data_IF_089883134834
#
_entry.id   IF_089883134834
#
_cell.length_a   1.000
_cell.length_b   1.000
_cell.length_c   1.000
_cell.angle_alpha   90.00
_cell.angle_beta   90.00
_cell.angle_gamma   90.00
#
_symmetry.space_group_name_H-M   'P 1'
#
loop_
_entity.id
_entity.type
_entity.pdbx_description
1 polymer ?
#
# COMPACT_ATOMS: atom_id res chain seq x y z
N UNK A 1 -13.38 -23.37 55.35
CA UNK A 1 -12.82 -22.86 54.67
C UNK A 1 -12.96 -23.70 53.41
N UNK A 2 -14.20 -22.75 52.44
CA UNK A 2 -14.43 -23.96 51.20
C UNK A 2 -12.93 -23.29 50.35
N UNK A 3 -12.39 -23.98 49.45
CA UNK A 3 -11.18 -24.19 48.47
C UNK A 3 -12.06 -24.36 46.98
N UNK A 4 -12.16 -22.88 47.07
CA UNK A 4 -12.47 -22.47 45.25
C UNK A 4 -11.63 -23.10 44.34
N UNK A 5 -11.90 -24.12 43.77
CA UNK A 5 -11.37 -25.08 42.93
C UNK A 5 -10.91 -23.70 41.67
N UNK A 6 -9.98 -23.76 41.21
CA UNK A 6 -9.38 -22.71 40.31
C UNK A 6 -10.63 -22.67 39.05
N UNK A 7 -11.11 -22.16 38.32
CA UNK A 7 -12.10 -22.16 36.90
C UNK A 7 -11.06 -22.10 36.50
N UNK A 8 -10.81 -23.34 35.39
CA UNK A 8 -10.36 -23.07 34.15
C UNK A 8 -10.39 -22.23 32.89
N UNK A 9 -9.80 -21.43 33.17
CA UNK A 9 -10.08 -20.55 32.08
C UNK A 9 -10.28 -20.63 30.37
N UNK A 10 -10.03 -21.82 30.74
CA UNK A 10 -9.91 -22.48 29.06
C UNK A 10 -11.71 -23.57 28.61
N UNK A 11 -12.36 -23.27 30.75
CA UNK A 11 -13.35 -24.36 30.38
C UNK A 11 -14.78 -23.32 29.46
N UNK A 12 -14.58 -22.04 29.43
CA UNK A 12 -15.60 -21.56 28.19
C UNK A 12 -14.96 -21.67 27.01
N UNK A 13 -14.23 -21.96 26.40
CA UNK A 13 -13.95 -22.11 24.91
C UNK A 13 -14.38 -23.73 24.33
N UNK A 14 -14.03 -24.43 25.38
CA UNK A 14 -14.70 -25.81 25.07
C UNK A 14 -16.22 -25.90 25.43
N UNK A 15 -16.92 -25.28 25.57
CA UNK A 15 -18.36 -25.14 25.38
C UNK A 15 -18.94 -24.28 24.36
N UNK A 16 -18.28 -23.64 23.59
CA UNK A 16 -18.61 -22.98 22.26
C UNK A 16 -18.31 -23.93 21.10
N UNK A 17 -19.57 -24.11 20.51
CA UNK A 17 -18.66 -25.23 19.19
C UNK A 17 -17.93 -23.92 18.19
N UNK A 18 -17.10 -25.12 17.40
CA UNK A 18 -16.37 -24.31 16.69
C UNK A 18 -16.27 -22.79 15.79
N UNK A 19 -17.70 -23.03 15.28
CA UNK A 19 -18.31 -21.97 14.37
C UNK A 19 -18.14 -20.52 15.50
N UNK A 20 -18.98 -20.98 16.27
CA UNK A 20 -19.59 -19.71 17.13
C UNK A 20 -18.22 -19.39 17.42
N UNK A 21 -16.87 -19.92 18.15
CA UNK A 21 -15.46 -19.50 18.45
C UNK A 21 -14.89 -18.93 16.97
N UNK A 22 -14.83 -19.13 15.94
CA UNK A 22 -14.27 -18.68 15.07
C UNK A 22 -14.88 -16.92 14.67
N UNK A 23 -16.11 -17.13 14.53
CA UNK A 23 -17.59 -15.34 14.11
C UNK A 23 -16.23 -14.85 15.60
N UNK A 24 -16.42 -15.36 16.91
CA UNK A 24 -15.68 -14.27 17.54
C UNK A 24 -14.28 -13.86 17.90
N UNK A 25 -13.23 -14.98 16.97
CA UNK A 25 -12.36 -14.04 16.97
C UNK A 25 -12.18 -13.60 14.94
N UNK A 26 -12.91 -13.77 14.22
CA UNK A 26 -12.66 -12.92 13.51
C UNK A 26 -12.89 -11.70 13.56
N UNK A 27 -13.89 -10.96 14.57
CA UNK A 27 -14.16 -9.89 15.15
C UNK A 27 -12.66 -9.23 16.03
N UNK A 28 -12.05 -10.07 16.16
CA UNK A 28 -10.74 -9.98 17.28
C UNK A 28 -9.83 -8.51 16.27
N UNK A 29 -8.79 -8.08 16.99
CA UNK A 29 -7.98 -7.23 16.14
C UNK A 29 -6.59 -8.06 16.19
N UNK A 30 -5.83 -7.99 15.04
CA UNK A 30 -4.82 -8.79 14.80
C UNK A 30 -3.91 -8.84 15.86
N UNK A 31 -3.43 -7.60 16.87
CA UNK A 31 -2.92 -7.62 17.77
C UNK A 31 -3.36 -8.50 19.33
N UNK A 32 -4.27 -8.68 19.06
CA UNK A 32 -5.53 -9.66 20.71
C UNK A 32 -5.13 -10.80 19.68
N UNK A 33 -5.35 -11.08 18.66
CA UNK A 33 -4.98 -12.77 17.90
C UNK A 33 -3.85 -13.70 18.36
N UNK A 34 -2.72 -12.54 17.89
CA UNK A 34 -1.18 -12.84 18.27
C UNK A 34 -1.43 -12.71 19.54
N UNK A 35 -1.68 -11.96 20.49
CA UNK A 35 -1.85 -12.31 21.86
C UNK A 35 -2.30 -13.63 22.44
N UNK A 36 -3.39 -13.68 21.96
CA UNK A 36 -4.20 -15.52 22.03
C UNK A 36 -3.58 -16.50 21.64
N UNK A 37 -3.10 -16.38 20.74
CA UNK A 37 -1.70 -17.26 20.37
C UNK A 37 -0.95 -18.16 21.73
N UNK A 38 -0.63 -17.35 22.54
CA UNK A 38 0.34 -17.18 23.76
C UNK A 38 -0.37 -18.32 24.87
N UNK A 39 -2.23 -18.07 24.57
CA UNK A 39 -2.62 -18.86 25.67
C UNK A 39 -2.74 -19.79 25.89
N UNK A 40 -3.08 -20.85 24.66
CA UNK A 40 -3.45 -22.56 24.53
C UNK A 40 -2.93 -22.65 23.01
N UNK A 41 -2.73 -24.18 23.18
CA UNK A 41 -2.32 -24.51 21.75
C UNK A 41 -3.53 -24.60 20.73
N UNK A 42 -4.82 -25.11 21.34
CA UNK A 42 -5.84 -24.66 20.29
C UNK A 42 -5.59 -23.70 19.70
N UNK A 43 -6.08 -22.54 20.35
CA UNK A 43 -6.08 -21.28 19.94
C UNK A 43 -5.04 -21.17 18.90
N UNK A 44 -3.62 -21.41 19.57
CA UNK A 44 -2.81 -21.32 18.29
C UNK A 44 -2.61 -22.10 17.37
N UNK A 45 -3.05 -23.38 17.11
CA UNK A 45 -3.54 -23.82 15.88
C UNK A 45 -4.26 -23.43 14.84
N UNK A 46 -5.38 -22.71 15.09
CA UNK A 46 -6.24 -21.93 14.80
C UNK A 46 -5.82 -20.77 14.13
N UNK A 47 -5.38 -19.86 14.91
CA UNK A 47 -4.63 -18.42 14.38
C UNK A 47 -3.59 -18.64 13.68
N UNK A 48 -2.71 -19.67 13.48
CA UNK A 48 -1.82 -19.99 12.70
C UNK A 48 -2.32 -20.61 11.69
N UNK A 49 -2.87 -21.06 10.96
CA UNK A 49 -3.65 -21.66 9.96
C UNK A 49 -3.82 -20.56 8.68
N UNK A 50 -3.12 -20.51 7.49
CA UNK A 50 -2.89 -19.99 6.46
C UNK A 50 -4.62 -19.70 6.56
N UNK A 51 -5.95 -20.53 6.57
CA UNK A 51 -7.24 -20.47 5.90
C UNK A 51 -7.76 -19.29 7.08
N UNK A 52 -7.52 -19.63 8.22
CA UNK A 52 -7.99 -18.78 9.51
C UNK A 52 -7.87 -17.03 9.03
N UNK A 53 -6.20 -16.93 8.41
CA UNK A 53 -5.55 -15.53 8.41
C UNK A 53 -6.72 -15.14 6.82
N UNK A 54 -6.18 -15.57 5.94
CA UNK A 54 -7.21 -15.18 4.45
C UNK A 54 -8.87 -15.04 5.15
N UNK A 55 -9.70 -16.08 6.05
CA UNK A 55 -10.85 -15.79 6.28
C UNK A 55 -11.18 -14.08 7.51
N UNK A 56 -10.52 -13.84 8.20
CA UNK A 56 -10.29 -13.27 9.28
C UNK A 56 -9.77 -11.89 8.62
N UNK A 57 -9.20 -11.51 7.60
CA UNK A 57 -8.88 -10.55 6.62
C UNK A 57 -9.90 -10.06 6.21
N UNK A 58 -10.81 -11.55 5.09
CA UNK A 58 -12.10 -11.05 4.27
C UNK A 58 -13.11 -10.21 5.31
N UNK A 59 -13.32 -11.42 6.10
CA UNK A 59 -14.65 -11.66 7.26
C UNK A 59 -14.69 -10.32 8.29
N UNK A 60 -13.41 -9.61 8.76
CA UNK A 60 -13.39 -9.02 9.76
C UNK A 60 -14.05 -7.69 9.24
N UNK A 61 -14.79 -7.09 10.02
CA UNK A 61 -15.51 -5.94 10.20
C UNK A 61 -14.71 -4.89 10.50
N UNK A 62 -13.49 -4.80 10.78
CA UNK A 62 -12.65 -4.33 11.62
C UNK A 62 -11.58 -3.95 10.94
N UNK A 63 -11.37 -2.94 10.44
CA UNK A 63 -10.22 -3.15 9.83
C UNK A 63 -9.11 -1.58 10.42
N UNK A 64 -8.03 -1.73 10.85
CA UNK A 64 -7.01 -1.54 11.81
C UNK A 64 -6.37 -0.87 10.61
N UNK A 65 -5.79 0.63 10.25
CA UNK A 65 -4.99 1.15 9.58
C UNK A 65 -3.76 1.91 10.33
N UNK A 66 -2.37 1.65 9.59
CA UNK A 66 -1.63 2.07 10.10
C UNK A 66 -0.45 3.22 9.10
N UNK A 67 0.14 4.14 9.36
CA UNK A 67 0.70 4.85 8.61
C UNK A 67 2.14 4.46 9.06
N UNK A 68 2.43 3.85 8.00
CA UNK A 68 4.33 3.42 8.15
C UNK A 68 5.10 4.96 7.32
N UNK A 69 6.01 5.05 8.23
CA UNK A 69 7.17 5.94 7.43
C UNK A 69 8.30 5.48 7.62
N UNK A 70 8.92 6.13 6.38
CA UNK A 70 10.18 5.12 5.69
C UNK A 70 10.88 6.47 5.58
N UNK A 71 11.96 7.22 6.24
CA UNK A 71 13.18 8.21 6.01
C UNK A 71 13.97 8.06 4.99
N UNK A 72 13.55 9.07 4.06
CA UNK A 72 14.90 8.79 2.39
C UNK A 72 16.44 9.02 2.71
N UNK A 73 16.72 9.39 3.77
CA UNK A 73 18.07 9.47 4.36
C UNK A 73 19.10 9.15 5.77
N UNK A 74 18.45 7.65 5.99
CA UNK A 74 19.05 7.01 7.74
C UNK A 74 20.68 6.12 7.61
N UNK A 75 21.19 6.75 7.05
CA UNK A 75 22.52 6.10 7.29
C UNK A 75 22.96 5.75 8.94
N UNK A 76 22.36 5.13 9.52
CA UNK A 76 22.83 4.58 10.60
C UNK A 76 24.20 3.02 10.47
N UNK A 77 25.09 3.08 11.69
CA UNK A 77 25.57 2.29 11.96
C UNK A 77 24.78 1.41 12.53
N UNK A 78 23.76 1.22 13.19
CA UNK A 78 22.79 0.84 14.15
C UNK A 78 21.48 -0.05 13.42
N UNK A 79 21.47 0.10 12.01
CA UNK A 79 20.56 -0.68 11.32
C UNK A 79 19.84 0.14 10.83
N UNK A 80 18.60 -0.06 10.04
CA UNK A 80 17.20 0.78 9.06
C UNK A 80 16.13 1.14 10.16
N UNK A 81 16.08 1.87 10.72
CA UNK A 81 14.30 2.21 11.37
C UNK A 81 13.10 2.40 11.02
N UNK A 82 11.94 2.25 10.99
CA UNK A 82 11.12 2.44 10.28
C UNK A 82 9.99 3.54 11.69
N UNK A 83 8.99 3.61 11.05
CA UNK A 83 7.80 4.35 12.21
C UNK A 83 6.06 4.27 12.16
N UNK A 84 6.36 3.20 12.60
CA UNK A 84 5.03 3.03 12.61
C UNK A 84 3.48 3.47 13.41
N UNK A 85 2.29 4.01 12.95
CA UNK A 85 1.29 4.47 13.93
C UNK A 85 0.56 4.18 13.51
N UNK A 86 -0.92 4.18 14.30
CA UNK A 86 -2.16 3.62 13.89
C UNK A 86 -3.15 5.06 13.44
N UNK A 87 -3.76 5.11 12.68
CA UNK A 87 -4.19 5.76 12.04
C UNK A 87 -5.10 7.02 12.63
N UNK A 88 -6.03 6.63 13.54
CA UNK A 88 -7.00 7.34 14.36
C UNK A 88 -5.98 7.88 15.16
N UNK A 89 -4.60 7.87 15.78
CA UNK A 89 -3.72 8.62 16.27
C UNK A 89 -3.17 9.60 15.13
N UNK A 90 -3.25 9.71 14.14
CA UNK A 90 -2.51 10.02 13.45
C UNK A 90 -3.49 11.38 13.04
N UNK A 91 -4.89 11.09 12.63
CA UNK A 91 -5.75 12.06 12.52
C UNK A 91 -6.48 12.73 13.66
N UNK A 92 -6.49 12.13 14.85
CA UNK A 92 -6.84 13.05 16.26
C UNK A 92 -6.00 14.05 16.69
N UNK A 93 -5.16 13.26 16.71
CA UNK A 93 -3.69 14.06 17.32
C UNK A 93 -3.36 15.86 16.61
N UNK A 94 -3.50 16.89 17.67
CA UNK A 94 -3.40 18.01 17.25
C UNK A 94 -2.16 18.43 18.33
N UNK A 95 -1.98 17.92 19.19
CA UNK A 95 -0.74 18.27 20.71
C UNK A 95 0.35 17.38 21.27
N UNK A 96 -0.26 16.01 21.03
CA UNK A 96 0.57 14.94 21.57
C UNK A 96 1.58 14.28 20.50
N UNK A 97 2.57 13.78 21.05
CA UNK A 97 3.67 13.07 20.46
C UNK A 97 3.12 12.12 19.93
N UNK A 98 2.79 11.52 18.68
CA UNK A 98 2.68 10.34 18.21
C UNK A 98 3.62 9.26 18.96
N UNK A 99 2.92 8.50 19.78
CA UNK A 99 3.54 6.66 19.96
C UNK A 99 3.96 6.51 18.70
N UNK A 100 5.14 6.90 18.21
CA UNK A 100 5.58 6.02 17.23
C UNK A 100 6.22 4.70 17.67
N UNK A 101 5.98 3.69 17.31
CA UNK A 101 6.64 2.31 17.17
C UNK A 101 7.60 2.23 16.49
N UNK A 102 8.83 2.02 17.14
CA UNK A 102 10.15 2.46 16.26
C UNK A 102 10.36 0.70 15.92
N UNK A 103 10.25 0.35 14.53
CA UNK A 103 10.68 -0.97 14.02
C UNK A 103 11.82 -0.70 12.92
N UNK A 104 12.52 -2.08 13.79
CA UNK A 104 13.83 -2.17 13.25
C UNK A 104 13.09 -3.42 11.82
N UNK A 105 14.16 -2.84 10.71
CA UNK A 105 13.53 -3.66 9.65
C UNK A 105 14.64 -4.84 9.83
N UNK A 106 13.75 -6.25 8.97
CA UNK A 106 14.39 -7.46 9.60
C UNK A 106 15.84 -7.74 9.66
N UNK A 107 16.25 -7.05 8.00
CA UNK A 107 17.81 -7.24 7.56
C UNK A 107 18.20 -6.18 7.77
N UNK A 108 20.07 -6.55 7.70
CA UNK A 108 20.62 -5.45 8.40
C UNK A 108 22.08 -5.76 7.13
N UNK A 109 21.66 -5.40 6.00
CA UNK A 109 22.96 -5.69 5.06
C UNK A 109 24.10 -4.74 4.85
N UNK A 110 25.08 -5.66 5.11
CA UNK A 110 26.08 -5.32 4.81
C UNK A 110 26.81 -4.20 4.19
N UNK A 111 27.23 -2.65 4.36
CA UNK A 111 27.42 -1.71 3.55
C UNK A 111 26.16 -0.73 3.86
N UNK A 112 26.06 0.28 2.75
CA UNK A 112 25.20 1.53 3.06
C UNK A 112 24.07 1.22 1.70
N UNK A 113 22.72 0.48 2.45
CA UNK A 113 21.80 0.04 1.65
C UNK A 113 20.48 1.57 1.86
N UNK A 114 19.82 1.67 0.84
CA UNK A 114 18.51 2.56 0.76
C UNK A 114 17.16 1.18 1.28
N UNK A 115 15.97 1.53 1.79
CA UNK A 115 15.42 0.85 1.90
C UNK A 115 14.14 1.84 1.33
N UNK A 116 13.22 1.01 0.24
CA UNK A 116 12.01 1.45 -0.31
C UNK A 116 10.34 0.93 0.10
N UNK A 117 9.82 2.09 0.31
CA UNK A 117 8.33 1.31 0.49
C UNK A 117 7.86 0.92 -1.26
N UNK A 118 8.10 -0.36 -1.45
CA UNK A 118 7.43 -0.51 -3.14
C UNK A 118 5.98 -0.55 -3.41
N UNK A 119 5.25 -1.36 -2.36
CA UNK A 119 3.83 -1.95 -2.36
C UNK A 119 3.25 -2.09 -1.49
N UNK A 120 1.70 -2.02 -1.02
CA UNK A 120 1.59 -3.31 0.30
C UNK A 120 -0.25 -3.77 -0.24
N UNK A 121 -0.17 -4.84 -0.12
CA UNK A 121 -1.48 -5.52 -0.48
C UNK A 121 -1.59 -6.70 0.84
N UNK A 122 -3.14 -6.51 1.34
CA UNK A 122 -3.49 -7.27 2.24
C UNK A 122 -2.45 -7.33 3.92
N UNK A 123 -1.91 -6.10 3.65
CA UNK A 123 -1.04 -6.27 5.53
C UNK A 123 0.64 -6.78 4.89
N UNK A 124 0.38 -7.44 4.10
CA UNK A 124 1.74 -7.57 3.17
C UNK A 124 2.79 -5.95 2.92
N UNK A 125 3.54 -5.74 3.26
CA UNK A 125 4.50 -4.48 2.48
C UNK A 125 5.66 -5.10 1.58
N UNK A 126 5.54 -4.65 0.84
CA UNK A 126 6.84 -5.03 -0.18
C UNK A 126 8.16 -3.71 -0.17
N UNK A 127 9.06 -4.22 0.34
CA UNK A 127 10.08 -3.15 0.48
C UNK A 127 11.65 -3.28 -0.40
N UNK A 128 11.82 -2.68 -1.07
CA UNK A 128 13.16 -2.69 -2.34
C UNK A 128 14.09 -2.15 -1.07
N UNK A 129 15.08 -3.22 -1.17
CA UNK A 129 16.16 -2.63 -0.74
C UNK A 129 17.93 -2.35 -1.65
N UNK A 130 18.30 -1.76 -2.06
CA UNK A 130 19.23 -0.80 -2.78
C UNK A 130 20.12 -0.57 -2.13
N UNK A 131 21.52 -1.33 -2.76
CA UNK A 131 23.01 -1.16 -2.64
C UNK A 131 23.62 0.41 -2.90
N UNK A 132 24.24 1.24 -2.30
CA UNK A 132 24.48 2.50 -2.88
C UNK A 132 25.38 2.56 -4.07
N UNK A 133 26.41 1.35 -4.40
CA UNK A 133 26.66 1.02 -5.34
C UNK A 133 26.72 -0.16 -6.18
N UNK A 134 25.20 -0.95 -6.17
CA UNK A 134 24.56 -1.34 -6.86
C UNK A 134 23.49 -1.14 -7.31
N UNK A 135 22.47 -1.20 -8.78
CA UNK A 135 21.30 -0.82 -9.24
C UNK A 135 20.70 -1.78 -8.87
N UNK A 136 21.10 -3.47 -8.21
CA UNK A 136 19.72 -4.31 -7.77
C UNK A 136 20.16 -4.30 -7.11
N UNK A 137 18.35 -4.36 -6.34
CA UNK A 137 17.72 -4.17 -5.29
C UNK A 137 17.08 -5.80 -5.14
N UNK A 138 16.81 -6.19 -3.71
CA UNK A 138 16.41 -7.11 -3.61
C UNK A 138 14.68 -6.85 -2.85
N UNK A 139 13.89 -7.71 -3.49
CA UNK A 139 12.71 -7.31 -2.45
C UNK A 139 12.52 -8.02 -1.55
N UNK A 140 11.89 -7.46 -0.31
CA UNK A 140 11.46 -7.99 0.94
C UNK A 140 10.06 -8.25 0.89
N UNK A 141 9.35 -9.02 1.28
CA UNK A 141 7.92 -9.42 1.51
C UNK A 141 8.35 -9.18 3.05
N UNK A 142 7.27 -7.96 4.09
CA UNK A 142 7.08 -8.08 5.65
C UNK A 142 5.77 -7.98 5.59
N UNK A 143 5.45 -8.75 7.12
CA UNK A 143 4.19 -8.65 7.80
C UNK A 143 4.68 -8.05 9.23
N UNK A 144 4.52 -6.54 9.07
CA UNK A 144 5.26 -6.22 10.33
C UNK A 144 4.54 -6.89 11.86
N UNK A 145 2.81 -7.22 12.03
CA UNK A 145 2.55 -7.75 13.03
C UNK A 145 2.58 -8.77 13.34
N UNK A 146 2.93 -9.96 12.12
CA UNK A 146 2.90 -11.24 12.47
C UNK A 146 5.00 -11.56 12.52
N UNK A 147 5.80 -10.23 12.17
CA UNK A 147 7.05 -10.43 12.67
C UNK A 147 7.74 -11.06 11.10
N UNK A 148 7.06 -11.75 10.64
CA UNK A 148 7.72 -12.67 9.51
C UNK A 148 7.99 -11.97 8.02
N UNK A 149 9.01 -12.21 7.41
CA UNK A 149 9.26 -11.37 6.17
C UNK A 149 9.92 -13.00 5.83
N UNK A 150 9.88 -12.76 4.14
CA UNK A 150 10.26 -13.14 3.15
C UNK A 150 11.43 -12.60 2.17
N UNK A 151 12.40 -13.08 1.56
CA UNK A 151 13.42 -12.39 0.70
C UNK A 151 12.93 -13.04 -0.66
N UNK A 152 12.73 -12.22 -1.45
CA UNK A 152 12.24 -12.62 -3.30
C UNK A 152 13.14 -12.88 -3.66
N UNK A 153 13.15 -13.85 -5.20
CA UNK A 153 14.30 -14.01 -5.70
C UNK A 153 14.22 -12.53 -6.54
N UNK A 154 15.95 -11.84 -6.40
CA UNK A 154 15.94 -10.94 -7.79
C UNK A 154 15.81 -10.92 -8.78
N UNK A 155 15.73 -9.65 -9.21
CA UNK A 155 15.16 -9.30 -10.70
C UNK A 155 16.47 -9.57 -11.68
N UNK A 156 17.08 -10.80 -12.25
CA UNK A 156 17.98 -11.25 -13.16
C UNK A 156 17.88 -10.56 -14.38
N UNK A 157 19.18 -10.32 -15.07
CA UNK A 157 19.06 -9.48 -16.01
C UNK A 157 18.89 -8.16 -16.36
N UNK A 158 18.71 -7.87 -15.71
CA UNK A 158 17.88 -6.12 -15.66
C UNK A 158 19.22 -5.36 -16.81
N UNK A 159 19.01 -4.62 -17.67
CA UNK A 159 19.90 -4.05 -18.59
C UNK A 159 20.85 -2.97 -17.76
N UNK A 160 21.39 -2.48 -17.94
CA UNK A 160 22.41 -1.82 -17.40
C UNK A 160 22.00 0.10 -17.71
N UNK A 161 21.71 -0.20 -18.43
CA UNK A 161 20.45 0.82 -19.08
C UNK A 161 18.90 1.47 -18.32
N UNK A 162 18.98 0.62 -17.73
CA UNK A 162 17.61 0.50 -16.79
C UNK A 162 17.72 1.94 -15.65
N UNK A 163 16.97 2.89 -15.92
CA UNK A 163 16.95 4.02 -14.72
C UNK A 163 15.96 3.49 -13.27
N UNK A 164 14.96 2.83 -13.60
CA UNK A 164 14.23 2.50 -12.55
C UNK A 164 13.45 1.47 -12.41
N UNK A 165 13.21 0.52 -11.59
CA UNK A 165 12.18 -0.49 -11.75
C UNK A 165 10.77 -0.22 -10.59
N UNK A 166 9.77 0.02 -10.93
CA UNK A 166 8.04 0.03 -10.63
C UNK A 166 7.90 -1.00 -10.10
N UNK A 167 7.54 -1.86 -8.83
CA UNK A 167 7.30 -2.97 -8.54
C UNK A 167 5.71 -2.33 -8.07
N UNK A 168 4.29 -3.16 -8.09
CA UNK A 168 3.40 -3.68 -7.27
C UNK A 168 2.96 -4.71 -7.04
N UNK A 169 2.30 -4.82 -6.27
CA UNK A 169 1.80 -6.22 -5.19
C UNK A 169 -0.07 -6.30 -5.78
N UNK A 170 -0.17 -7.38 -6.23
CA UNK A 170 -1.54 -7.72 -6.14
C UNK A 170 -1.96 -9.03 -5.32
N UNK A 171 -3.04 -9.54 -5.25
CA UNK A 171 -3.25 -11.33 -5.04
C UNK A 171 -4.53 -11.51 -6.49
N UNK A 172 -3.60 -12.88 -6.89
CA UNK A 172 -4.62 -13.73 -7.55
C UNK A 172 -5.32 -14.59 -7.49
N UNK A 173 -6.49 -14.33 -7.38
CA UNK A 173 -7.88 -14.86 -6.64
C UNK A 173 -8.12 -16.45 -7.68
N UNK A 174 -7.44 -16.61 -8.76
CA UNK A 174 -7.42 -17.86 -9.28
C UNK A 174 -6.31 -19.00 -8.84
N UNK A 175 -5.23 -18.69 -8.55
CA UNK A 175 -4.25 -19.25 -8.31
C UNK A 175 -3.86 -18.97 -6.82
N UNK A 176 -4.71 -18.63 -6.03
CA UNK A 176 -4.98 -18.11 -4.32
C UNK A 176 -3.57 -17.66 -4.19
N UNK A 177 -2.54 -16.69 -4.62
CA UNK A 177 -1.14 -16.63 -4.72
C UNK A 177 -1.15 -14.83 -4.73
N UNK A 178 -0.41 -14.32 -3.93
CA UNK A 178 0.29 -12.94 -3.89
C UNK A 178 1.12 -12.99 -5.73
N UNK A 179 1.18 -12.01 -6.10
CA UNK A 179 2.18 -11.89 -7.37
C UNK A 179 2.52 -10.24 -7.06
N UNK A 180 4.06 -10.08 -7.59
CA UNK A 180 4.61 -8.96 -7.79
C UNK A 180 4.70 -8.74 -9.15
N UNK A 181 4.44 -7.55 -9.83
CA UNK A 181 4.43 -7.05 -10.75
C UNK A 181 5.83 -6.23 -10.59
N UNK A 182 6.48 -6.00 -11.74
CA UNK A 182 7.94 -5.38 -11.91
C UNK A 182 7.74 -4.36 -13.52
N UNK A 183 7.63 -3.84 -13.45
CA UNK A 183 7.31 -2.63 -14.70
C UNK A 183 9.14 -2.06 -14.76
N UNK A 184 9.62 -2.08 -15.89
CA UNK A 184 11.23 -2.31 -16.15
C UNK A 184 11.46 -1.29 -17.44
N UNK A 185 12.40 -0.51 -17.43
CA UNK A 185 12.38 0.86 -18.73
C UNK A 185 13.58 0.31 -19.22
N UNK A 186 13.78 -0.10 -20.44
CA UNK A 186 15.26 -0.06 -21.73
C UNK A 186 15.52 0.89 -22.38
N UNK A 187 16.16 1.92 -22.11
CA UNK A 187 16.73 2.59 -23.05
C UNK A 187 17.32 2.26 -23.95
N UNK A 188 16.81 1.92 -25.90
CA UNK A 188 17.75 1.74 -26.72
C UNK A 188 17.48 2.75 -27.73
N UNK A 189 18.41 3.21 -28.32
CA UNK A 189 18.47 4.34 -28.78
C UNK A 189 17.75 5.74 -28.53
N UNK A 190 16.77 5.84 -29.83
CA UNK A 190 15.85 7.05 -29.28
C UNK A 190 14.99 6.61 -28.67
N UNK A 191 14.42 5.05 -28.08
CA UNK A 191 13.34 4.58 -27.99
C UNK A 191 13.53 3.89 -26.43
N UNK A 192 12.34 3.94 -25.90
CA UNK A 192 11.84 3.59 -24.51
C UNK A 192 11.44 2.29 -24.80
N UNK A 193 11.69 0.95 -24.38
CA UNK A 193 10.83 -0.31 -24.33
C UNK A 193 10.85 -0.45 -22.92
N UNK A 194 9.64 -0.91 -22.59
CA UNK A 194 9.00 -1.05 -21.56
C UNK A 194 9.30 -2.76 -21.50
N UNK A 195 9.47 -3.32 -20.07
CA UNK A 195 9.44 -5.34 -19.75
C UNK A 195 8.49 -4.92 -18.68
N UNK A 196 7.64 -5.83 -19.04
CA UNK A 196 6.96 -6.25 -17.82
C UNK A 196 7.00 -7.64 -17.23
N UNK A 197 7.56 -8.05 -15.88
CA UNK A 197 8.08 -9.14 -15.23
C UNK A 197 7.39 -9.47 -14.01
N UNK A 198 6.32 -11.11 -13.73
CA UNK A 198 5.66 -11.31 -13.02
C UNK A 198 6.06 -12.33 -12.05
N UNK A 199 6.56 -11.89 -11.02
CA UNK A 199 6.88 -13.16 -10.04
C UNK A 199 5.20 -13.62 -8.95
N UNK A 200 5.22 -15.00 -9.09
CA UNK A 200 4.13 -15.51 -8.55
C UNK A 200 4.61 -16.35 -6.83
N UNK A 201 4.11 -15.91 -5.96
CA UNK A 201 4.33 -16.17 -4.51
C UNK A 201 5.02 -17.74 -4.27
N UNK A 202 5.56 -18.30 -4.53
CA UNK A 202 5.55 -20.08 -4.46
C UNK A 202 6.44 -20.55 -5.47
N UNK A 203 6.19 -19.95 -6.92
CA UNK A 203 7.14 -20.61 -8.09
C UNK A 203 8.41 -19.94 -7.51
N UNK A 204 8.67 -18.75 -6.96
CA UNK A 204 9.94 -18.30 -6.94
C UNK A 204 10.38 -18.08 -8.20
N UNK A 205 10.55 -18.00 -8.93
CA UNK A 205 10.57 -17.43 -10.56
C UNK A 205 9.58 -16.27 -11.09
N UNK A 206 10.78 -15.63 -11.96
CA UNK A 206 10.13 -14.51 -12.76
C UNK A 206 10.01 -15.03 -14.08
N UNK A 207 8.68 -14.59 -14.29
CA UNK A 207 8.30 -14.85 -15.78
C UNK A 207 8.12 -13.37 -16.65
N UNK A 208 8.23 -13.24 -18.05
CA UNK A 208 7.84 -12.11 -18.98
C UNK A 208 6.72 -12.33 -19.37
N UNK A 209 5.51 -11.30 -19.69
CA UNK A 209 4.35 -11.15 -20.23
C UNK A 209 4.68 -10.43 -21.06
N UNK A 210 3.58 -10.08 -22.46
CA UNK A 210 3.70 -9.03 -23.09
C UNK A 210 3.28 -7.74 -22.40
N UNK A 211 4.84 -7.46 -23.21
CA UNK A 211 4.53 -5.37 -23.30
C UNK A 211 3.28 -4.71 -23.48
N UNK A 212 3.96 -3.69 -22.44
CA UNK A 212 2.75 -2.60 -22.66
C UNK A 212 2.36 -2.14 -24.02
N UNK A 213 1.59 -1.96 -24.71
CA UNK A 213 1.33 -1.08 -26.16
C UNK A 213 2.47 0.37 -25.98
N UNK A 214 3.10 0.06 -26.90
CA UNK A 214 4.43 0.89 -26.94
C UNK A 214 4.06 2.38 -27.68
N UNK A 215 2.51 2.35 -27.36
CA UNK A 215 1.94 3.75 -27.75
C UNK A 215 1.89 4.82 -26.61
N UNK A 216 2.08 4.31 -25.42
CA UNK A 216 1.69 4.88 -23.94
C UNK A 216 2.83 5.33 -23.06
N UNK A 217 4.27 5.27 -23.43
CA UNK A 217 5.00 5.15 -22.90
C UNK A 217 6.37 5.65 -23.46
N UNK A 218 5.91 6.99 -24.05
CA UNK A 218 6.80 7.60 -25.20
C UNK A 218 7.70 8.63 -23.69
N UNK A 219 8.11 8.77 -22.68
CA UNK A 219 8.20 9.36 -21.40
C UNK A 219 8.83 8.86 -20.06
N UNK A 220 9.68 9.57 -19.53
CA UNK A 220 9.57 9.66 -17.95
C UNK A 220 8.41 9.57 -17.20
N UNK A 221 7.56 8.46 -16.56
CA UNK A 221 6.44 8.09 -16.01
C UNK A 221 7.29 8.60 -14.50
N UNK A 222 6.64 9.62 -14.24
CA UNK A 222 5.97 8.86 -12.45
C UNK A 222 5.05 8.22 -12.17
N UNK A 223 5.78 7.39 -12.34
CA UNK A 223 5.12 5.76 -12.03
C UNK A 223 5.04 5.31 -10.54
N UNK A 224 4.02 5.85 -10.08
CA UNK A 224 3.55 5.35 -8.82
C UNK A 224 3.31 4.31 -8.64
N UNK A 225 3.71 3.32 -7.52
CA UNK A 225 3.37 2.23 -7.76
C UNK A 225 1.77 1.74 -8.06
N UNK A 226 1.41 0.83 -8.60
CA UNK A 226 -0.01 0.61 -9.39
C UNK A 226 -0.63 -0.31 -8.07
N UNK A 227 -2.10 0.16 -8.07
CA UNK A 227 -2.88 -0.19 -6.92
C UNK A 227 -3.87 -1.41 -7.05
N UNK A 228 -3.93 -2.16 -6.18
CA UNK A 228 -4.65 -3.26 -6.22
C UNK A 228 -5.79 -3.37 -5.87
N UNK A 229 -6.62 -3.88 -6.99
CA UNK A 229 -8.43 -4.01 -6.75
C UNK A 229 -8.98 -4.86 -7.87
N UNK A 230 -9.76 -5.68 -7.13
CA UNK A 230 -10.67 -6.50 -8.04
C UNK A 230 -9.99 -7.43 -8.54
N UNK A 231 -8.76 -7.87 -8.11
CA UNK A 231 -8.08 -8.92 -9.09
C UNK A 231 -6.58 -8.93 -9.84
N UNK A 232 -7.04 -7.07 -9.95
CA UNK A 232 -6.45 -6.08 -11.29
C UNK A 232 -5.40 -5.27 -10.41
N UNK A 233 -4.25 -4.73 -10.82
CA UNK A 233 -3.48 -3.73 -10.80
C UNK A 233 -3.45 -2.91 -11.47
N UNK A 234 -3.65 -1.09 -11.26
CA UNK A 234 -4.12 -0.12 -11.75
C UNK A 234 -3.28 0.56 -11.73
N UNK A 235 -2.69 1.27 -12.95
CA UNK A 235 -1.43 2.30 -13.17
C UNK A 235 -2.31 3.57 -13.78
N UNK A 236 -2.00 5.03 -12.93
CA UNK A 236 -1.56 6.12 -14.13
C UNK A 236 -0.58 6.31 -14.85
N UNK A 237 -0.79 6.16 -15.87
CA UNK A 237 0.48 6.55 -17.50
C UNK A 237 -0.22 7.78 -17.99
N UNK A 238 1.21 8.33 -18.74
CA UNK A 238 1.01 9.56 -19.50
C UNK A 238 0.60 8.69 -21.07
N UNK A 239 -0.42 9.56 -21.80
CA UNK A 239 -0.54 9.21 -23.25
C UNK A 239 0.24 10.17 -23.96
N UNK A 240 0.89 10.15 -24.44
CA UNK A 240 1.98 11.35 -24.60
C UNK A 240 1.43 11.40 -26.56
N UNK A 241 0.58 10.18 -27.09
CA UNK A 241 0.38 10.53 -28.37
C UNK A 241 -1.06 11.57 -28.28
N UNK A 242 -1.39 11.40 -27.32
CA UNK A 242 -3.55 12.41 -27.36
C UNK A 242 -2.68 13.20 -26.25
N UNK A 243 -2.07 14.55 -26.63
CA UNK A 243 -1.48 15.43 -26.00
C UNK A 243 -1.23 15.42 -24.63
N UNK A 244 -0.41 14.61 -24.05
CA UNK A 244 -0.16 13.74 -22.58
C UNK A 244 -1.25 13.79 -22.07
N UNK A 245 -2.36 13.42 -22.46
CA UNK A 245 -3.41 12.99 -21.48
C UNK A 245 -3.40 12.15 -20.02
N UNK A 246 -4.19 11.95 -19.18
CA UNK A 246 -3.38 10.58 -18.59
C UNK A 246 -4.64 9.36 -18.41
N UNK A 247 -4.18 8.67 -18.43
CA UNK A 247 -4.72 7.15 -18.53
C UNK A 247 -4.76 6.36 -17.46
N UNK A 248 -5.64 5.19 -17.30
CA UNK A 248 -5.78 4.30 -16.31
C UNK A 248 -5.98 3.26 -17.30
N UNK A 249 -4.19 2.26 -16.82
CA UNK A 249 -4.07 1.20 -17.00
C UNK A 249 -4.81 -0.23 -16.29
N UNK A 250 -5.18 -0.99 -16.33
CA UNK A 250 -5.51 -2.20 -15.15
C UNK A 250 -4.94 -3.26 -16.09
N UNK A 251 -4.11 -4.53 -15.15
CA UNK A 251 -3.53 -5.36 -15.54
C UNK A 251 -4.37 -6.72 -14.87
N UNK A 252 -5.13 -7.50 -15.38
CA UNK A 252 -5.85 -8.55 -14.86
C UNK A 252 -4.48 -9.84 -14.23
N UNK A 253 -4.42 -10.16 -12.93
CA UNK A 253 -3.40 -11.12 -12.84
C UNK A 253 -3.90 -12.13 -13.14
N UNK A 254 -5.10 -12.85 -13.47
CA UNK A 254 -5.61 -14.32 -13.51
C UNK A 254 -4.94 -14.19 -15.07
N UNK A 255 -5.99 -13.35 -16.14
CA UNK A 255 -5.33 -13.51 -17.49
C UNK A 255 -4.07 -12.86 -18.20
N UNK A 256 -3.26 -12.25 -17.43
CA UNK A 256 -2.45 -11.56 -17.50
C UNK A 256 -2.32 -10.00 -19.01
N UNK A 257 -3.67 -9.88 -19.18
CA UNK A 257 -3.82 -9.07 -20.24
C UNK A 257 -3.67 -7.54 -19.73
N UNK A 258 -3.82 -6.68 -20.17
CA UNK A 258 -4.07 -5.25 -19.94
C UNK A 258 -5.42 -4.66 -20.83
N UNK A 259 -6.04 -3.95 -20.05
CA UNK A 259 -7.14 -3.09 -19.85
C UNK A 259 -6.75 -1.68 -19.70
N UNK A 260 -7.60 -0.71 -20.73
CA UNK A 260 -7.55 0.74 -20.09
C UNK A 260 -9.16 0.67 -19.55
N UNK A 261 -9.15 1.54 -18.38
CA UNK A 261 -10.15 2.11 -17.31
C UNK A 261 -10.75 2.84 -17.70
N UNK A 262 -11.98 3.19 -18.04
CA UNK A 262 -12.73 4.61 -18.33
C UNK A 262 -12.91 5.30 -17.42
N UNK A 263 -12.27 6.83 -17.66
CA UNK A 263 -12.06 8.19 -16.54
C UNK A 263 -13.29 8.24 -16.37
N UNK A 264 -13.78 9.23 -15.22
CA UNK A 264 -15.19 10.28 -15.27
C UNK A 264 -14.73 11.61 -16.53
N UNK A 265 -15.65 12.09 -16.11
CA UNK A 265 -15.50 13.48 -16.49
C UNK A 265 -15.12 14.21 -15.76
N UNK A 266 -14.31 14.73 -15.83
CA UNK A 266 -13.78 15.83 -14.40
C UNK A 266 -15.02 16.88 -14.62
N UNK A 267 -14.80 17.53 -15.57
CA UNK A 267 -15.39 19.09 -15.78
C UNK A 267 -14.94 20.34 -15.57
N UNK A 268 -13.81 20.30 -15.90
CA UNK A 268 -12.58 20.92 -15.70
C UNK A 268 -12.41 21.85 -16.82
N UNK A 269 -12.51 23.19 -16.91
CA UNK A 269 -11.77 23.75 -17.73
C UNK A 269 -10.54 24.58 -17.66
N UNK A 270 -10.09 23.65 -16.50
CA UNK A 270 -8.30 23.94 -16.63
C UNK A 270 -7.67 22.86 -16.98
N UNK A 271 -6.55 22.48 -17.26
CA UNK A 271 -5.83 21.43 -17.50
C UNK A 271 -5.48 21.04 -16.13
N UNK A 272 -5.52 19.23 -16.30
CA UNK A 272 -4.43 18.69 -15.39
C UNK A 272 -3.25 18.33 -14.76
N UNK A 273 -2.93 18.70 -13.78
CA UNK A 273 -1.58 18.66 -13.40
C UNK A 273 -1.31 17.52 -12.43
N UNK A 274 -1.74 16.94 -11.95
CA UNK A 274 -1.11 15.73 -11.50
C UNK A 274 -2.61 15.25 -11.20
N UNK A 275 -2.21 13.41 -10.99
CA UNK A 275 -3.10 12.34 -11.18
C UNK A 275 -2.67 11.53 -10.52
N UNK A 276 -3.72 10.93 -9.55
CA UNK A 276 -2.93 10.00 -9.10
C UNK A 276 -4.18 8.89 -8.64
N UNK A 277 -3.40 7.91 -8.51
CA UNK A 277 -4.43 6.47 -7.79
C UNK A 277 -4.57 5.98 -6.64
N UNK A 278 -5.67 5.90 -5.64
CA UNK A 278 -4.75 4.91 -4.91
C UNK A 278 -6.76 3.98 -4.25
N UNK A 279 -6.62 3.13 -3.83
CA UNK A 279 -7.45 2.19 -3.17
C UNK A 279 -8.12 2.28 -2.00
N UNK A 280 -9.45 3.01 -1.74
CA UNK A 280 -10.49 2.89 -0.59
C UNK A 280 -11.43 1.88 -0.24
N UNK A 281 -11.84 0.87 0.88
CA UNK A 281 -13.20 0.10 0.73
C UNK A 281 -13.09 -0.44 -0.19
N UNK A 282 -11.86 -1.11 -0.92
CA UNK A 282 -12.06 -2.16 -2.32
C UNK A 282 -12.54 -1.52 -3.35
N UNK A 283 -12.64 -0.21 -3.47
CA UNK A 283 -12.86 1.47 -4.68
C UNK A 283 -11.78 1.69 -4.85
N UNK A 284 -11.56 1.68 -6.66
CA UNK A 284 -10.39 2.73 -7.23
C UNK A 284 -11.37 4.02 -6.79
N UNK A 285 -9.49 4.37 -6.45
CA UNK A 285 -9.82 6.36 -6.04
C UNK A 285 -9.09 7.18 -7.12
N UNK A 286 -9.52 8.21 -7.41
CA UNK A 286 -8.91 9.61 -8.29
C UNK A 286 -8.52 10.45 -7.38
N UNK A 287 -7.67 10.84 -7.43
CA UNK A 287 -7.25 12.64 -7.04
C UNK A 287 -6.69 13.01 -7.99
N UNK A 288 -7.76 14.25 -9.14
CA UNK A 288 -7.25 14.85 -10.09
C UNK A 288 -7.20 16.44 -9.38
N UNK A 289 -5.92 16.86 -9.80
CA UNK A 289 -5.71 18.03 -9.26
C UNK A 289 -5.48 18.95 -10.53
N UNK A 290 -5.67 20.16 -10.38
CA UNK A 290 -5.57 21.08 -11.34
C UNK A 290 -4.61 22.02 -10.69
N UNK A 291 -4.63 23.77 -11.24
CA UNK A 291 -4.09 24.67 -10.46
C UNK A 291 -4.71 25.04 -9.31
N UNK A 292 -6.07 25.16 -9.41
CA UNK A 292 -6.89 25.88 -8.32
C UNK A 292 -7.66 24.97 -7.66
N UNK A 293 -8.22 23.81 -8.32
CA UNK A 293 -8.60 22.71 -7.36
C UNK A 293 -7.93 21.26 -7.32
N UNK A 294 -8.40 20.25 -6.10
CA UNK A 294 -8.60 18.77 -6.55
C UNK A 294 -9.65 18.07 -6.32
N UNK A 295 -10.22 17.19 -7.09
CA UNK A 295 -11.26 16.36 -6.83
C UNK A 295 -11.14 15.03 -6.93
N UNK A 296 -11.71 14.86 -6.06
CA UNK A 296 -11.45 13.37 -5.35
C UNK A 296 -12.53 12.27 -5.82
N UNK A 297 -12.89 11.29 -6.64
CA UNK A 297 -13.82 10.55 -7.00
C UNK A 297 -13.35 8.88 -6.53
N UNK A 298 -14.43 7.87 -6.89
CA UNK A 298 -14.61 6.74 -6.37
C UNK A 298 -15.22 6.18 -7.24
N UNK A 299 -14.67 4.91 -8.05
CA UNK A 299 -15.51 3.81 -8.65
C UNK A 299 -16.27 2.55 -7.67
N UNK A 300 -17.63 3.19 -7.63
CA UNK A 300 -17.56 2.07 -6.71
C UNK A 300 -18.26 0.96 -7.42
N UNK A 301 -18.47 0.71 -8.56
CA UNK A 301 -18.31 -0.82 -9.59
C UNK A 301 -17.15 -0.64 -10.14
N UNK A 302 -16.30 -1.30 -10.04
CA UNK A 302 -14.89 -1.47 -10.49
C UNK A 302 -15.23 -2.01 -12.36
N UNK A 303 -14.36 -1.24 -13.48
CA UNK A 303 -14.42 -1.15 -14.43
C UNK A 303 -15.74 -0.79 -15.34
N UNK A 304 -16.50 0.00 -14.30
CA UNK A 304 -17.91 1.03 -14.81
C UNK A 304 -17.93 2.57 -14.56
N UNK A 305 -17.64 2.96 -15.89
CA UNK A 305 -17.54 4.30 -15.89
C UNK A 305 -18.56 4.95 -15.38
N UNK A 306 -19.46 4.12 -15.35
CA UNK A 306 -21.18 5.48 -14.53
C UNK A 306 -20.90 5.31 -13.50
N UNK A 307 -20.33 4.71 -12.48
CA UNK A 307 -20.16 4.30 -11.27
C UNK A 307 -18.96 5.27 -11.05
N UNK A 308 -17.66 6.00 -11.48
CA UNK A 308 -17.61 7.07 -10.68
C UNK A 308 -18.43 8.09 -10.05
N UNK A 309 -18.38 8.65 -9.43
CA UNK A 309 -18.82 9.40 -8.15
C UNK A 309 -17.95 10.54 -7.30
N UNK A 310 -17.66 11.80 -7.87
CA UNK A 310 -17.19 12.60 -6.76
C UNK A 310 -17.50 13.02 -4.96
N UNK A 311 -16.19 12.55 -4.69
CA UNK A 311 -16.21 12.64 -3.71
C UNK A 311 -16.87 13.76 -2.48
N UNK A 312 -15.65 14.87 -3.14
CA UNK A 312 -15.17 15.79 -2.62
C UNK A 312 -14.33 16.86 -3.39
N UNK A 313 -14.57 18.28 -3.59
CA UNK A 313 -13.16 19.48 -3.75
C UNK A 313 -12.80 19.73 -2.68
N UNK A 314 -11.80 20.23 -3.01
CA UNK A 314 -10.55 20.67 -2.17
C UNK A 314 -9.83 22.19 -2.75
N UNK A 315 -10.16 23.30 -2.75
CA UNK A 315 -9.16 24.20 -3.27
C UNK A 315 -8.16 24.51 -2.92
N UNK A 316 -7.45 23.56 -3.41
CA UNK A 316 -5.75 23.73 -3.81
C UNK A 316 -4.97 24.93 -3.31
N UNK A 317 -4.83 25.87 -4.10
CA UNK A 317 -3.69 27.15 -3.40
C UNK A 317 -4.62 27.63 -2.58
N UNK A 318 -5.30 27.34 -1.83
CA UNK A 318 -6.16 28.37 -0.42
C UNK A 318 -5.64 26.95 0.46
N UNK A 319 -5.43 26.02 0.09
CA UNK A 319 -5.47 24.97 1.62
C UNK A 319 -3.86 24.39 1.75
N UNK A 320 -3.60 24.61 0.94
CA UNK A 320 -1.73 23.91 0.42
C UNK A 320 -1.21 25.13 0.00
N UNK A 321 -1.02 25.80 -0.63
CA UNK A 321 -0.20 27.06 -1.24
C UNK A 321 0.40 26.77 -2.61
N UNK A 322 1.82 26.64 -2.66
CA UNK A 322 2.76 26.47 -2.82
C UNK A 322 3.10 24.98 -2.54
N UNK A 323 2.42 24.02 -1.72
CA UNK A 323 3.06 22.66 -1.45
C UNK A 323 3.64 22.10 -2.88
N UNK A 324 4.68 21.20 -2.69
CA UNK A 324 5.32 20.49 -3.89
C UNK A 324 4.57 19.03 -4.62
N UNK A 325 4.96 18.63 -5.14
CA UNK A 325 4.11 17.28 -5.76
C UNK A 325 3.56 16.54 -4.85
N UNK A 326 2.52 16.01 -4.84
CA UNK A 326 1.84 14.50 -3.81
C UNK A 326 2.30 13.60 -4.19
N UNK A 327 2.73 12.93 -3.14
CA UNK A 327 3.63 11.65 -3.17
C UNK A 327 2.13 10.49 -3.27
N UNK A 328 1.54 10.56 -2.15
CA UNK A 328 0.41 9.84 -1.77
C UNK A 328 -0.87 10.12 -1.29
N UNK A 329 -2.08 10.02 -1.20
CA UNK A 329 -2.91 10.05 -0.57
C UNK A 329 -3.73 8.58 0.08
N UNK A 330 -4.67 9.03 0.63
CA UNK A 330 -5.26 8.32 1.52
C UNK A 330 -6.76 8.74 1.69
N UNK A 331 -8.16 7.82 1.75
CA UNK A 331 -9.68 8.30 2.01
C UNK A 331 -9.97 7.40 3.26
N UNK A 332 -9.85 8.47 4.40
CA UNK A 332 -10.25 7.59 5.51
C UNK A 332 -12.03 8.41 5.96
N UNK A 333 -12.11 7.29 5.51
CA UNK A 333 -13.84 7.36 5.33
C UNK A 333 -14.87 7.51 6.62
N UNK A 334 -14.31 6.80 7.60
CA UNK A 334 -15.30 6.30 8.94
C UNK A 334 -15.06 7.72 9.61
N UNK A 335 -14.23 8.29 9.74
CA UNK A 335 -13.87 9.97 9.59
C UNK A 335 -14.17 11.23 9.18
N UNK A 336 -14.45 10.82 8.00
CA UNK A 336 -15.06 11.85 6.75
C UNK A 336 -13.55 12.85 6.58
N UNK A 337 -12.02 11.98 6.29
CA UNK A 337 -10.66 12.63 6.47
C UNK A 337 -10.03 11.87 5.20
N UNK A 338 -9.16 12.63 4.47
CA UNK A 338 -8.37 12.67 3.58
C UNK A 338 -6.32 13.30 3.98
N UNK A 339 -5.98 12.12 3.87
CA UNK A 339 -4.29 11.98 4.05
C UNK A 339 -3.69 12.34 2.49
N UNK A 340 -2.83 13.09 2.96
CA UNK A 340 -2.14 13.99 1.60
C UNK A 340 -0.69 13.85 2.24
N UNK A 341 -0.12 13.42 1.59
CA UNK A 341 1.71 12.84 1.91
C UNK A 341 2.26 12.99 0.76
N UNK A 342 3.44 14.44 1.18
CA UNK A 342 4.12 15.07 0.82
C UNK A 342 5.75 14.45 1.01
N UNK A 343 6.71 15.06 0.32
CA UNK A 343 8.33 14.56 1.07
C UNK A 343 8.56 14.33 2.06
N UNK A 344 8.26 15.66 2.67
CA UNK A 344 8.31 16.21 4.06
C UNK A 344 7.62 16.57 5.20
N UNK A 345 5.95 16.54 4.59
CA UNK A 345 5.09 16.57 5.24
C UNK A 345 3.74 15.66 4.78
N UNK A 346 2.92 15.79 6.02
CA UNK A 346 1.50 15.15 5.95
C UNK A 346 0.18 15.82 6.73
N UNK A 347 -0.77 16.04 5.45
CA UNK A 347 -1.45 16.68 5.78
C UNK A 347 -2.85 16.07 5.91
N UNK A 348 -3.64 16.65 6.99
CA UNK A 348 -5.09 15.70 7.31
C UNK A 348 -6.18 16.47 6.85
N UNK A 349 -6.87 16.36 5.77
CA UNK A 349 -7.94 17.40 5.29
C UNK A 349 -9.37 16.77 5.72
N UNK A 350 -10.16 17.21 6.14
CA UNK A 350 -11.20 16.70 7.17
C UNK A 350 -12.97 17.46 5.97
N UNK A 351 -12.83 16.79 4.82
CA UNK A 351 -13.72 17.66 3.91
C UNK A 351 -14.99 17.27 3.78
N UNK A 352 -15.68 17.15 5.78
CA UNK A 352 -17.05 17.44 5.85
C UNK A 352 -17.16 19.13 6.26
N UNK A 353 -16.20 19.20 7.06
CA UNK A 353 -15.95 20.45 7.78
C UNK A 353 -15.02 21.32 7.39
N UNK A 354 -14.37 20.97 6.46
CA UNK A 354 -13.25 21.78 5.35
C UNK A 354 -12.11 22.54 6.42
N UNK A 355 -11.40 21.84 7.33
CA UNK A 355 -10.25 21.69 7.88
C UNK A 355 -9.02 20.87 7.73
N UNK A 356 -8.11 21.80 7.57
CA UNK A 356 -7.10 21.04 7.32
C UNK A 356 -6.01 21.19 9.06
N UNK A 357 -5.33 19.92 8.81
CA UNK A 357 -4.22 19.76 10.21
C UNK A 357 -3.57 18.94 9.56
N UNK A 358 -2.10 19.20 10.70
CA UNK A 358 -0.79 19.12 9.66
C UNK A 358 -0.01 18.22 11.65
N UNK A 359 -0.64 16.77 11.44
CA UNK A 359 -0.10 15.69 12.55
C UNK A 359 1.56 15.97 12.77
N UNK A 360 2.18 16.48 13.77
CA UNK A 360 3.22 16.63 14.60
C UNK A 360 3.78 15.49 14.31
N UNK A 361 4.69 14.46 13.59
CA UNK A 361 5.34 13.43 13.74
C UNK A 361 6.97 13.65 13.84
N UNK A 362 7.26 13.48 15.43
CA UNK A 362 8.89 14.04 15.78
C UNK A 362 10.07 13.43 14.59
N UNK A 363 9.96 12.31 13.69
CA UNK A 363 10.62 11.99 13.27
C UNK A 363 10.85 12.83 11.83
N UNK A 364 9.97 13.52 11.38
CA UNK A 364 9.85 14.34 10.05
C UNK A 364 10.87 15.67 10.62
N UNK A 365 11.72 16.06 11.75
CA UNK A 365 11.96 16.98 11.97
C UNK A 365 13.03 18.06 11.26
N UNK A 366 13.59 16.92 9.99
CA UNK A 366 14.36 17.49 8.98
C UNK A 366 14.34 16.62 7.87
N UNK A 367 14.25 15.62 7.67
CA UNK A 367 14.53 14.52 6.60
C UNK A 367 13.23 14.10 5.75
N UNK A 368 13.25 14.36 4.57
CA UNK A 368 12.21 13.87 3.43
C UNK A 368 12.19 12.21 3.43
N UNK A 369 10.88 11.77 3.41
CA UNK A 369 10.17 10.76 3.48
C UNK A 369 9.77 9.78 2.72
N UNK A 370 9.24 8.86 2.67
CA UNK A 370 8.10 7.75 2.06
C UNK A 370 6.86 7.36 2.88
N UNK A 371 6.00 7.31 2.74
CA UNK A 371 5.07 7.01 3.55
C UNK A 371 3.53 5.96 2.99
N UNK A 372 3.76 4.91 3.87
CA UNK A 372 2.17 4.12 3.25
C UNK A 372 1.28 3.46 4.11
N UNK A 373 -0.09 3.98 3.74
CA UNK A 373 -0.93 3.08 4.50
C UNK A 373 -0.96 1.52 4.61
N UNK A 374 -0.92 1.02 5.40
CA UNK A 374 -1.44 -0.55 4.95
C UNK A 374 -2.26 -1.06 6.73
N UNK A 375 -2.99 -2.11 6.03
CA UNK A 375 -3.75 -2.65 6.94
C UNK A 375 -3.42 -3.74 7.56
N UNK A 376 -3.99 -4.02 9.17
CA UNK A 376 -3.28 -5.25 10.10
C UNK A 376 -3.98 -6.04 9.47
N UNK A 377 -2.74 -7.11 9.26
CA UNK A 377 -3.05 -8.76 8.62
C UNK A 377 -2.40 -9.65 9.72
N UNK A 378 -2.92 -11.10 9.67
CA UNK A 378 -2.46 -11.79 9.62
C UNK A 378 -1.87 -13.12 8.41
N UNK A 379 -1.53 -12.87 7.48
CA UNK A 379 -1.50 -13.04 5.94
C UNK A 379 0.13 -13.11 6.29
N UNK A 380 0.74 -14.26 5.98
CA UNK A 380 2.01 -14.60 6.17
C UNK A 380 2.90 -14.61 4.30
N UNK A 381 3.84 -13.93 4.48
CA UNK A 381 4.64 -13.72 3.30
C UNK A 381 5.20 -15.18 2.75
#
# INVERSE_FOLDING_TARGET
MEMRQPINPLGLFYLLPLKLMLEILYRLAVKSLLTLKCVCKPLNSIISDPKFAKDHFRLSKTRHYHLLICPWDFRNEKGFVLFDSQLPSVLNNTTSTITETMLNFPLNPCGTFRVFIAASCDGIICFETRCVNDNHGNLVFWNIFTRKFKILPPLENLPYSSFDVVYSIGYDYFTDSYKVVAISFKQIDNSCETEVRVLTLGTNSWSTIPCLPSQLLMGELEVSPGKFVSGTINWVILDKKNNNSWVILSLDLEKEYYQEISQPDYGLDEPLLEFHLEVSRDCLCILAQTKTFMGVWVMKNYGNKDSWTKLFNISFATEFGHADSINQFYIFEEDDQLILNFFDQVYVYNYKNHTTKTPNIQCLLSTSFISNVYVESLISP
#
